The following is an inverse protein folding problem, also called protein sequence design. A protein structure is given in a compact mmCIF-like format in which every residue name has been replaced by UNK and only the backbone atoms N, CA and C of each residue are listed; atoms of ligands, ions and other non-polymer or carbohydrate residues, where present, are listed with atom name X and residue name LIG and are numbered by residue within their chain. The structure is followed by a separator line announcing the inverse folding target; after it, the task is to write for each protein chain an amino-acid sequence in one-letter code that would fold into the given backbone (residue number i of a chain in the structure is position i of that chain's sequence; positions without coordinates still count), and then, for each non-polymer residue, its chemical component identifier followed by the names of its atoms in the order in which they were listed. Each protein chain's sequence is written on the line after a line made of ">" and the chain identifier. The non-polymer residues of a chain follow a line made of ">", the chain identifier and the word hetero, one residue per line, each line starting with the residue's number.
data_IF_915661219008
#
_entry.id   IF_915661219008
#
_cell.length_a   1.000
_cell.length_b   1.000
_cell.length_c   1.000
_cell.angle_alpha   90.00
_cell.angle_beta   90.00
_cell.angle_gamma   90.00
#
_symmetry.space_group_name_H-M   'P 1'
#
loop_
_entity.id
_entity.type
_entity.pdbx_description
1 polymer ?
#
# COMPACT_ATOMS: atom_id res chain seq x y z
N UNK A 1 66.90 0.90 12.22
CA UNK A 1 66.00 1.32 11.34
C UNK A 1 65.60 0.23 10.42
N UNK A 2 64.53 -0.46 10.37
CA UNK A 2 63.97 -1.37 9.66
C UNK A 2 62.69 -0.99 9.03
N UNK A 3 62.92 -1.15 7.81
CA UNK A 3 61.62 -0.57 7.12
C UNK A 3 60.72 -1.87 7.24
N UNK A 4 59.23 -1.56 7.43
CA UNK A 4 58.13 -2.99 7.11
C UNK A 4 57.99 -2.29 5.77
N UNK A 5 58.09 -3.30 5.20
CA UNK A 5 57.32 -3.60 3.43
C UNK A 5 56.04 -3.84 3.60
N UNK A 6 54.63 -2.71 3.39
CA UNK A 6 53.59 -2.99 3.37
C UNK A 6 53.05 -4.05 2.53
N UNK A 7 52.74 -5.10 2.53
CA UNK A 7 51.90 -6.35 1.55
C UNK A 7 50.54 -5.78 1.15
N UNK A 8 50.59 -4.65 -0.03
CA UNK A 8 49.29 -4.73 -1.14
C UNK A 8 48.79 -6.29 -1.41
N UNK A 9 47.60 -6.22 -1.06
CA UNK A 9 46.48 -7.46 -1.34
C UNK A 9 46.16 -6.99 -3.02
N UNK A 10 46.42 -7.89 -4.00
CA UNK A 10 46.12 -7.48 -5.42
C UNK A 10 44.57 -8.32 -5.10
N UNK A 11 43.01 -6.98 -5.40
CA UNK A 11 41.79 -7.17 -5.62
C UNK A 11 41.78 -8.03 -7.07
N UNK A 12 41.22 -8.86 -7.22
CA UNK A 12 41.36 -9.95 -8.45
C UNK A 12 40.06 -9.00 -8.99
N UNK A 13 40.13 -8.27 -10.10
CA UNK A 13 38.97 -7.71 -10.91
C UNK A 13 38.80 -8.77 -11.94
N UNK A 14 36.97 -8.83 -11.60
CA UNK A 14 36.06 -9.56 -12.41
C UNK A 14 36.38 -8.74 -13.94
N UNK A 15 36.38 -9.43 -14.93
CA UNK A 15 36.44 -8.52 -16.12
C UNK A 15 34.41 -8.33 -16.36
N UNK A 16 34.43 -7.38 -16.76
CA UNK A 16 32.77 -6.84 -16.86
C UNK A 16 32.11 -7.97 -17.68
N UNK A 17 32.91 -8.39 -18.51
CA UNK A 17 31.88 -9.64 -20.00
C UNK A 17 31.51 -10.72 -18.61
N UNK A 18 32.56 -10.98 -18.44
CA UNK A 18 32.36 -12.21 -17.39
C UNK A 18 30.65 -12.35 -16.21
N UNK A 19 30.58 -11.21 -15.55
CA UNK A 19 29.55 -10.53 -15.38
C UNK A 19 28.07 -10.54 -16.03
N UNK A 20 28.69 -10.25 -16.93
CA UNK A 20 27.32 -10.31 -18.21
C UNK A 20 26.60 -11.50 -18.46
N UNK A 21 27.78 -12.44 -18.76
CA UNK A 21 27.60 -14.05 -19.14
C UNK A 21 26.79 -14.03 -17.99
N UNK A 22 26.89 -14.37 -16.71
CA UNK A 22 26.54 -14.68 -15.92
C UNK A 22 25.06 -14.46 -15.62
N UNK A 23 25.17 -13.20 -15.66
CA UNK A 23 23.34 -12.75 -15.32
C UNK A 23 22.73 -13.23 -16.72
N UNK A 24 23.57 -13.60 -17.80
CA UNK A 24 22.35 -14.20 -19.32
C UNK A 24 21.94 -15.24 -18.76
N UNK A 25 23.29 -16.16 -18.31
CA UNK A 25 22.70 -17.25 -17.78
C UNK A 25 21.43 -17.40 -16.47
N UNK A 26 21.82 -16.88 -15.70
CA UNK A 26 20.77 -16.87 -14.41
C UNK A 26 19.39 -16.63 -15.19
N UNK A 27 19.29 -15.63 -16.39
CA UNK A 27 17.88 -15.22 -17.00
C UNK A 27 17.18 -16.65 -17.80
N UNK A 28 18.21 -17.05 -18.09
CA UNK A 28 17.36 -18.51 -19.30
C UNK A 28 17.02 -19.64 -17.61
N UNK A 29 17.98 -19.71 -16.77
CA UNK A 29 17.74 -20.84 -15.72
C UNK A 29 15.97 -20.52 -15.38
N UNK A 30 15.92 -18.91 -15.12
CA UNK A 30 14.59 -19.04 -14.42
C UNK A 30 13.50 -18.87 -15.56
N UNK A 31 13.89 -18.55 -17.00
CA UNK A 31 12.96 -18.90 -17.82
C UNK A 31 12.36 -20.37 -18.08
N UNK A 32 13.52 -21.12 -18.05
CA UNK A 32 13.24 -22.39 -18.34
C UNK A 32 12.16 -23.21 -16.79
N UNK A 33 12.15 -22.53 -16.08
CA UNK A 33 11.89 -23.03 -14.52
C UNK A 33 10.08 -22.42 -14.77
N UNK A 34 9.96 -21.41 -14.95
CA UNK A 34 8.54 -20.63 -15.11
C UNK A 34 7.91 -21.51 -16.44
N UNK A 35 8.65 -22.04 -17.93
CA UNK A 35 7.96 -23.01 -18.76
C UNK A 35 7.73 -24.37 -18.21
N UNK A 36 8.19 -25.05 -17.38
CA UNK A 36 7.71 -26.03 -17.34
C UNK A 36 6.63 -26.13 -15.60
N UNK A 37 5.83 -25.20 -14.88
CA UNK A 37 5.01 -24.86 -13.79
C UNK A 37 3.88 -24.74 -14.83
N UNK A 38 3.76 -23.99 -16.00
CA UNK A 38 2.65 -23.94 -16.73
C UNK A 38 2.27 -24.82 -17.61
N UNK A 39 3.02 -26.32 -17.69
CA UNK A 39 2.58 -27.42 -18.60
C UNK A 39 1.45 -28.58 -18.10
N UNK A 40 1.05 -28.24 -17.23
CA UNK A 40 0.47 -29.44 -16.51
C UNK A 40 -1.01 -28.95 -15.70
N UNK A 41 -1.70 -28.18 -16.27
CA UNK A 41 -3.15 -28.30 -16.50
C UNK A 41 -3.84 -28.15 -17.97
N UNK A 42 -4.23 -29.27 -18.30
CA UNK A 42 -5.41 -29.93 -19.02
C UNK A 42 -5.88 -30.97 -19.34
N UNK A 43 -6.27 -31.72 -18.75
CA UNK A 43 -7.17 -33.10 -18.55
C UNK A 43 -8.50 -32.68 -19.16
N UNK A 44 -8.86 -32.63 -20.49
CA UNK A 44 -10.66 -32.48 -20.71
C UNK A 44 -11.34 -34.26 -20.18
N UNK A 45 -12.15 -33.72 -19.12
CA UNK A 45 -13.18 -35.84 -19.10
C UNK A 45 -14.28 -34.91 -20.19
N UNK A 46 -15.00 -35.43 -20.61
CA UNK A 46 -15.73 -35.67 -21.72
C UNK A 46 -17.18 -36.24 -20.74
N UNK A 47 -18.16 -36.11 -20.19
CA UNK A 47 -18.90 -37.11 -19.73
C UNK A 47 -20.65 -36.61 -20.69
N UNK A 48 -20.64 -37.61 -21.00
CA UNK A 48 -22.08 -37.98 -21.80
C UNK A 48 -23.09 -37.74 -20.95
N UNK A 49 -24.30 -37.10 -21.32
CA UNK A 49 -25.45 -37.42 -20.79
C UNK A 49 -25.98 -38.99 -20.90
N UNK A 50 -26.96 -39.84 -19.79
CA UNK A 50 -27.66 -40.79 -19.96
C UNK A 50 -29.04 -40.72 -19.27
N UNK A 51 -30.30 -40.45 -19.67
CA UNK A 51 -31.64 -40.71 -19.48
C UNK A 51 -31.46 -41.81 -19.11
N UNK A 52 -32.31 -41.56 -17.64
CA UNK A 52 -33.21 -42.74 -17.65
C UNK A 52 -34.72 -42.15 -16.10
N UNK A 53 -35.50 -42.12 -16.76
CA UNK A 53 -37.23 -42.65 -16.31
C UNK A 53 -37.30 -43.13 -14.45
N UNK A 54 -38.69 -41.83 -14.28
CA UNK A 54 -39.20 -41.92 -13.02
C UNK A 54 -39.43 -43.42 -12.81
N UNK A 55 -39.25 -43.14 -11.34
CA UNK A 55 -40.72 -44.17 -10.82
C UNK A 55 -40.99 -43.37 -9.32
N UNK A 56 -42.48 -43.29 -8.92
CA UNK A 56 -43.06 -42.92 -8.02
C UNK A 56 -43.45 -43.47 -7.02
N UNK A 57 -42.67 -43.19 -5.46
CA UNK A 57 -43.38 -43.84 -4.47
C UNK A 57 -43.11 -43.03 -3.17
N UNK A 58 -44.54 -41.81 -2.66
CA UNK A 58 -44.62 -41.72 -1.38
C UNK A 58 -43.72 -41.46 -0.82
N UNK A 59 -44.03 -40.11 0.10
CA UNK A 59 -44.29 -39.70 1.46
C UNK A 59 -43.55 -40.32 3.21
N UNK A 60 -42.68 -39.42 3.00
CA UNK A 60 -42.35 -39.04 4.73
C UNK A 60 -42.10 -38.10 5.23
N UNK A 61 -43.04 -37.06 5.81
CA UNK A 61 -42.54 -35.71 6.46
C UNK A 61 -41.04 -35.99 7.21
N UNK A 62 -40.21 -35.42 6.81
CA UNK A 62 -39.08 -34.89 7.66
C UNK A 62 -38.72 -33.70 7.36
N UNK A 63 -39.36 -33.19 8.58
CA UNK A 63 -38.68 -31.62 8.80
C UNK A 63 -37.26 -30.77 8.58
N UNK A 64 -37.30 -30.50 7.05
CA UNK A 64 -36.43 -30.32 6.72
C UNK A 64 -35.78 -28.87 7.53
N UNK A 65 -35.05 -28.90 8.72
CA UNK A 65 -34.06 -27.75 9.20
C UNK A 65 -33.61 -26.96 8.02
N UNK A 66 -34.47 -25.56 7.50
CA UNK A 66 -33.93 -24.48 6.28
C UNK A 66 -32.35 -24.35 7.19
N UNK A 67 -31.35 -25.24 6.07
CA UNK A 67 -30.19 -24.45 6.01
C UNK A 67 -30.16 -23.22 5.51
N UNK A 68 -30.11 -22.14 6.18
CA UNK A 68 -30.02 -20.82 6.06
C UNK A 68 -28.65 -21.03 5.55
N UNK A 69 -28.19 -21.19 4.37
CA UNK A 69 -26.71 -20.44 3.36
C UNK A 69 -26.67 -19.90 3.26
N UNK A 70 -25.78 -18.90 4.60
CA UNK A 70 -24.75 -17.83 4.31
C UNK A 70 -24.36 -17.32 3.42
N UNK A 71 -25.29 -16.49 2.93
CA UNK A 71 -24.64 -15.69 1.63
C UNK A 71 -23.62 -15.18 1.67
N UNK A 72 -22.50 -15.32 0.73
CA UNK A 72 -20.90 -15.12 1.04
C UNK A 72 -20.61 -13.77 0.62
N UNK A 73 -20.69 -12.46 1.59
CA UNK A 73 -20.22 -11.65 1.69
C UNK A 73 -18.96 -11.16 0.54
N UNK A 74 -18.71 -10.68 -0.53
CA UNK A 74 -17.49 -9.83 -1.14
C UNK A 74 -17.78 -8.36 -1.18
N UNK A 75 -16.11 -8.10 -0.68
CA UNK A 75 -15.22 -6.40 -1.05
C UNK A 75 -14.11 -6.26 -1.86
N UNK A 76 -14.21 -5.70 -3.18
CA UNK A 76 -12.86 -5.37 -4.09
C UNK A 76 -12.32 -4.31 -3.18
N UNK A 77 -10.97 -4.50 -3.14
CA UNK A 77 -10.10 -3.71 -2.55
C UNK A 77 -8.56 -3.25 -3.45
N UNK A 78 -8.56 -2.04 -3.77
CA UNK A 78 -7.76 -1.29 -4.56
C UNK A 78 -6.98 -0.95 -3.55
N UNK A 79 -5.31 -1.17 -3.95
CA UNK A 79 -3.95 -0.67 -2.91
C UNK A 79 -3.44 -0.16 -4.06
N UNK A 80 -2.92 1.43 -4.11
CA UNK A 80 -1.66 1.39 -4.85
C UNK A 80 -0.54 2.36 -3.88
N UNK A 81 0.86 2.08 -4.47
CA UNK A 81 1.78 2.66 -3.85
C UNK A 81 1.88 4.07 -3.57
N UNK A 82 3.24 4.94 -3.79
CA UNK A 82 3.28 5.88 -3.62
C UNK A 82 2.80 6.60 -4.89
N UNK A 83 2.27 7.95 -4.47
CA UNK A 83 1.93 9.21 -4.65
C UNK A 83 2.64 10.18 -4.60
N UNK A 84 3.47 10.43 -4.98
CA UNK A 84 4.98 11.42 -4.80
C UNK A 84 5.02 12.14 -5.52
N UNK A 85 4.62 13.67 -5.09
CA UNK A 85 4.83 14.84 -5.90
C UNK A 85 5.63 15.74 -6.03
N UNK A 86 6.71 14.52 -6.67
CA UNK A 86 8.21 15.73 -7.31
C UNK A 86 8.09 17.08 -7.70
N UNK A 87 9.13 17.86 -8.04
CA UNK A 87 9.14 19.74 -8.19
C UNK A 87 8.52 19.57 -9.87
N UNK A 88 9.11 17.96 -11.06
CA UNK A 88 8.92 18.07 -12.08
C UNK A 88 7.01 17.71 -12.30
N UNK A 89 6.77 17.26 -11.16
CA UNK A 89 5.26 16.82 -11.25
C UNK A 89 4.12 17.70 -11.19
N UNK A 90 4.12 18.33 -9.97
CA UNK A 90 3.87 19.66 -9.76
C UNK A 90 3.81 20.72 -10.43
N UNK A 91 5.32 21.02 -11.07
CA UNK A 91 5.91 22.03 -12.34
C UNK A 91 4.86 21.77 -13.41
N UNK A 92 4.36 20.78 -13.65
CA UNK A 92 3.59 20.19 -15.15
C UNK A 92 1.98 20.74 -14.67
N UNK A 93 1.46 20.31 -13.10
CA UNK A 93 0.05 20.50 -13.36
C UNK A 93 0.08 22.34 -12.91
N UNK A 94 0.63 23.18 -13.38
CA UNK A 94 0.49 24.67 -12.98
C UNK A 94 -0.07 25.04 -13.96
N UNK A 95 -1.21 26.04 -14.05
CA UNK A 95 -1.67 26.48 -15.26
C UNK A 95 -1.75 27.85 -15.26
N UNK A 96 -0.52 28.24 -13.97
CA UNK A 96 -0.39 29.80 -14.03
C UNK A 96 -1.16 30.76 -13.18
N UNK A 97 -2.08 29.57 -12.63
CA UNK A 97 -2.94 30.14 -11.17
C UNK A 97 -2.79 29.29 -9.80
N UNK A 98 -3.26 28.09 -10.30
CA UNK A 98 -3.27 26.96 -10.02
C UNK A 98 -2.96 25.61 -9.99
N UNK A 99 -2.84 24.80 -9.30
CA UNK A 99 -2.62 23.42 -9.74
C UNK A 99 -3.60 22.27 -9.77
N UNK A 100 -3.17 21.99 -11.17
CA UNK A 100 -4.70 20.59 -11.54
C UNK A 100 -3.61 19.34 -11.80
N UNK A 101 -4.18 18.13 -11.11
CA UNK A 101 -3.68 16.72 -10.94
C UNK A 101 -4.53 16.00 -11.56
N UNK A 102 -5.85 16.56 -12.09
CA UNK A 102 -6.92 15.35 -12.57
C UNK A 102 -6.33 14.70 -13.86
N UNK A 103 -5.28 15.18 -14.39
CA UNK A 103 -4.90 14.11 -16.03
C UNK A 103 -3.71 12.99 -15.01
N UNK A 104 -3.72 13.24 -14.27
CA UNK A 104 -2.16 12.55 -13.31
C UNK A 104 -2.96 11.08 -13.38
N UNK A 105 -4.50 11.51 -12.95
CA UNK A 105 -5.64 10.04 -12.37
C UNK A 105 -6.56 9.71 -13.37
N UNK A 106 -6.42 10.59 -14.89
CA UNK A 106 -7.47 10.01 -16.08
C UNK A 106 -7.53 8.99 -16.26
N UNK A 107 -6.24 8.19 -16.17
CA UNK A 107 -6.34 7.28 -17.17
C UNK A 107 -6.89 5.47 -15.62
N UNK A 108 -6.40 5.76 -14.49
CA UNK A 108 -6.42 4.77 -13.72
C UNK A 108 -7.76 5.22 -12.70
N UNK A 109 -8.30 6.11 -12.93
CA UNK A 109 -10.00 6.88 -12.06
C UNK A 109 -11.19 5.50 -12.14
N UNK A 110 -10.99 5.26 -13.70
CA UNK A 110 -12.08 4.23 -13.94
C UNK A 110 -11.92 2.61 -12.87
N UNK A 111 -10.84 2.77 -12.87
CA UNK A 111 -10.16 1.58 -12.33
C UNK A 111 -10.49 1.55 -10.56
N UNK A 112 -9.53 2.41 -10.08
CA UNK A 112 -10.03 3.21 -8.60
C UNK A 112 -11.08 3.25 -8.10
N UNK A 113 -11.84 3.75 -9.22
CA UNK A 113 -13.44 4.18 -8.77
C UNK A 113 -14.36 3.02 -8.89
N UNK A 114 -13.89 1.93 -8.85
CA UNK A 114 -14.63 0.37 -9.39
C UNK A 114 -14.02 -0.62 -8.26
N UNK A 115 -13.66 0.05 -6.94
CA UNK A 115 -13.67 -0.63 -5.91
C UNK A 115 -14.24 -0.22 -4.72
N UNK A 116 -14.65 -1.28 -4.09
CA UNK A 116 -15.51 -0.91 -2.79
C UNK A 116 -14.97 -0.21 -1.74
N UNK A 117 -13.51 -0.36 -1.76
CA UNK A 117 -12.57 0.35 -0.80
C UNK A 117 -11.21 0.53 -1.24
N UNK A 118 -10.49 1.57 -1.64
CA UNK A 118 -9.97 2.10 -2.55
C UNK A 118 -8.63 2.64 -1.45
N UNK A 119 -7.46 1.99 -1.45
CA UNK A 119 -6.28 2.73 -0.49
C UNK A 119 -4.94 3.14 -1.59
N UNK A 120 -4.50 4.48 -0.92
CA UNK A 120 -3.58 4.92 -1.56
C UNK A 120 -1.89 5.58 -0.65
N UNK A 121 -1.18 5.10 -1.00
CA UNK A 121 0.26 5.62 -0.17
C UNK A 121 0.37 7.06 -0.50
N UNK A 122 0.60 8.39 0.44
CA UNK A 122 0.53 9.55 -0.04
C UNK A 122 1.61 10.37 0.54
N UNK A 123 2.95 9.87 -0.57
CA UNK A 123 4.29 10.34 0.17
C UNK A 123 5.04 11.39 -0.04
N UNK A 124 4.64 11.94 1.00
CA UNK A 124 4.97 13.69 1.10
C UNK A 124 4.72 13.96 2.38
N UNK A 125 4.42 15.88 1.94
CA UNK A 125 3.60 16.51 3.05
C UNK A 125 2.83 17.06 2.23
N UNK A 126 2.23 18.24 3.19
CA UNK A 126 1.18 19.25 2.56
C UNK A 126 1.64 20.51 3.76
N UNK A 127 2.25 21.07 3.93
CA UNK A 127 2.76 22.20 4.28
C UNK A 127 2.67 24.04 3.83
N UNK A 128 1.17 24.36 3.84
CA UNK A 128 1.55 25.17 2.88
C UNK A 128 1.87 27.20 3.75
N UNK A 129 2.99 26.92 4.96
CA UNK A 129 4.03 27.67 5.94
C UNK A 129 5.32 27.35 5.21
N UNK A 130 5.57 26.53 4.43
CA UNK A 130 6.40 26.16 3.43
C UNK A 130 6.62 26.07 2.15
N UNK A 131 7.73 26.91 1.59
CA UNK A 131 7.60 26.80 0.12
C UNK A 131 7.55 25.10 -0.49
N UNK A 132 7.12 25.10 -2.05
CA UNK A 132 6.58 23.51 -2.47
C UNK A 132 7.98 22.98 -2.48
N UNK A 133 8.59 22.44 -2.55
CA UNK A 133 9.72 21.25 -3.29
C UNK A 133 9.60 19.57 -3.40
N UNK A 134 10.11 19.33 -4.18
CA UNK A 134 10.69 18.17 -4.31
C UNK A 134 11.77 17.25 -3.63
N UNK A 135 12.37 16.60 -3.79
CA UNK A 135 13.26 15.61 -3.44
C UNK A 135 14.78 17.04 -2.84
N UNK A 136 15.21 16.55 -1.65
CA UNK A 136 14.63 15.78 -0.44
C UNK A 136 13.95 15.76 0.41
N UNK A 137 12.93 16.84 0.29
CA UNK A 137 12.30 17.12 1.27
C UNK A 137 10.74 17.08 0.43
N UNK A 138 10.01 16.84 0.85
CA UNK A 138 8.82 16.91 -0.51
C UNK A 138 7.71 17.62 0.40
N UNK A 139 7.55 18.71 -0.45
CA UNK A 139 6.29 19.54 0.40
C UNK A 139 5.54 19.60 -0.99
N UNK A 140 4.46 18.90 -1.38
CA UNK A 140 3.33 19.34 -2.08
C UNK A 140 2.21 20.61 -2.07
N UNK A 141 1.75 20.75 -2.81
CA UNK A 141 0.65 21.74 -3.15
C UNK A 141 -0.69 21.37 -2.38
N UNK A 142 -1.72 22.30 -1.85
CA UNK A 142 -2.59 21.49 -1.48
C UNK A 142 -3.70 21.13 -2.44
N UNK A 143 -3.41 21.10 -3.33
CA UNK A 143 -4.34 21.49 -4.47
C UNK A 143 -4.49 19.43 -4.79
N UNK A 144 -3.35 18.98 -4.48
CA UNK A 144 -3.44 17.37 -4.64
C UNK A 144 -4.85 17.05 -3.74
N UNK A 145 -4.78 17.19 -2.72
CA UNK A 145 -6.13 16.56 -1.56
C UNK A 145 -6.99 16.45 -2.98
N UNK A 146 -7.61 17.92 -3.46
CA UNK A 146 -9.15 17.33 -4.76
C UNK A 146 -9.19 16.67 -5.54
N UNK A 147 -7.85 16.42 -6.32
CA UNK A 147 -7.04 15.18 -7.54
C UNK A 147 -7.15 14.03 -6.65
N UNK A 148 -6.71 13.89 -6.20
CA UNK A 148 -6.81 12.46 -5.15
C UNK A 148 -8.31 11.86 -4.97
N UNK A 149 -8.79 12.72 -4.66
CA UNK A 149 -10.48 12.53 -3.85
C UNK A 149 -11.42 12.36 -4.94
N UNK A 150 -10.96 13.12 -6.02
CA UNK A 150 -11.44 12.92 -7.58
C UNK A 150 -11.51 11.59 -8.28
N UNK A 151 -10.30 11.06 -7.94
CA UNK A 151 -9.36 9.87 -8.17
C UNK A 151 -10.20 8.70 -7.91
N UNK A 152 -11.13 8.91 -6.74
CA UNK A 152 -11.84 8.02 -5.80
C UNK A 152 -10.88 7.18 -4.45
N UNK A 153 -10.02 7.73 -4.27
CA UNK A 153 -9.75 7.15 -3.09
C UNK A 153 -10.33 7.05 -2.01
N UNK A 154 -10.58 6.52 -0.93
CA UNK A 154 -11.08 6.08 -0.15
C UNK A 154 -10.68 6.73 1.67
N UNK A 155 -9.16 6.46 1.43
CA UNK A 155 -7.87 6.39 2.40
C UNK A 155 -7.18 6.17 2.40
N UNK A 156 -5.68 6.79 2.98
CA UNK A 156 -4.15 6.96 2.61
C UNK A 156 -3.59 7.06 3.84
N UNK A 157 -2.52 6.36 3.10
CA UNK A 157 -1.62 5.95 4.10
C UNK A 157 -0.92 7.34 4.37
N UNK A 158 -0.34 7.32 5.38
CA UNK A 158 0.41 8.59 5.68
C UNK A 158 2.06 7.91 6.70
N UNK A 159 1.97 6.33 6.55
CA UNK A 159 3.14 5.82 7.09
C UNK A 159 4.29 5.51 6.22
N UNK A 160 4.91 6.56 5.92
CA UNK A 160 6.00 6.55 4.92
C UNK A 160 6.99 7.52 5.57
N UNK A 161 8.70 7.22 4.81
CA UNK A 161 10.23 8.21 5.13
C UNK A 161 9.79 9.34 4.87
N UNK A 162 8.67 9.74 4.16
CA UNK A 162 8.85 11.62 3.94
C UNK A 162 7.68 12.23 5.08
N UNK A 163 7.32 11.57 5.88
CA UNK A 163 6.15 12.20 6.18
C UNK A 163 6.40 13.34 7.92
N UNK A 164 7.96 13.18 7.75
CA UNK A 164 8.64 14.41 8.43
C UNK A 164 9.22 15.72 8.05
N UNK A 165 9.03 15.25 6.85
CA UNK A 165 9.50 16.35 5.42
C UNK A 165 9.99 18.04 6.16
N UNK A 166 8.00 18.10 6.12
CA UNK A 166 8.12 19.71 7.04
C UNK A 166 7.47 19.47 8.37
N UNK A 167 8.54 18.28 8.88
CA UNK A 167 8.45 18.47 10.75
C UNK A 167 6.92 17.99 11.19
N UNK A 168 6.70 18.10 12.31
CA UNK A 168 4.94 17.80 13.24
C UNK A 168 4.19 18.47 12.35
N UNK A 169 4.34 19.74 12.61
CA UNK A 169 3.52 20.97 11.81
C UNK A 169 2.90 20.35 10.44
N UNK A 170 3.75 20.04 9.88
CA UNK A 170 3.37 19.13 7.79
C UNK A 170 2.53 17.74 8.05
N UNK A 171 3.23 17.11 9.08
CA UNK A 171 2.26 16.00 9.44
C UNK A 171 0.94 16.07 9.76
N UNK A 172 0.61 16.98 10.75
CA UNK A 172 -0.77 17.08 11.32
C UNK A 172 -1.79 18.20 10.21
N UNK A 173 -0.90 18.87 9.62
CA UNK A 173 -1.65 19.52 8.16
C UNK A 173 -1.94 18.64 7.31
N UNK A 174 -0.96 17.42 6.77
CA UNK A 174 -1.20 16.64 5.74
C UNK A 174 -2.28 15.60 6.46
N UNK A 175 -2.46 14.93 7.34
CA UNK A 175 -3.79 14.25 7.46
C UNK A 175 -4.80 15.07 7.80
N UNK A 176 -5.01 16.48 8.38
CA UNK A 176 -6.15 17.37 8.18
C UNK A 176 -6.62 17.27 7.23
N UNK A 177 -5.55 18.33 6.51
CA UNK A 177 -6.24 18.50 4.55
C UNK A 177 -6.91 17.55 4.02
N UNK A 178 -6.71 16.13 4.19
CA UNK A 178 -6.87 14.76 3.60
C UNK A 178 -8.54 14.59 4.28
N UNK A 179 -8.48 14.62 5.57
CA UNK A 179 -9.95 14.44 6.47
C UNK A 179 -10.50 15.48 6.23
N UNK A 180 -10.69 16.50 6.06
CA UNK A 180 -11.67 17.62 5.68
C UNK A 180 -12.01 17.70 4.28
N UNK A 181 -10.99 16.99 3.58
CA UNK A 181 -11.70 16.62 1.99
C UNK A 181 -12.33 15.29 1.95
N UNK A 182 -12.89 14.71 3.24
CA UNK A 182 -13.67 13.27 3.68
C UNK A 182 -12.85 12.34 3.19
N UNK A 183 -11.05 12.10 2.79
CA UNK A 183 -10.44 11.10 2.91
C UNK A 183 -9.93 10.81 4.48
N UNK A 184 -10.31 9.73 4.39
CA UNK A 184 -9.76 8.81 5.88
C UNK A 184 -8.78 8.74 5.61
N UNK A 185 -7.66 9.10 6.65
CA UNK A 185 -6.08 8.84 6.64
C UNK A 185 -5.83 7.66 8.00
N UNK A 186 -4.60 7.11 8.02
CA UNK A 186 -4.79 6.13 8.48
C UNK A 186 -2.22 5.96 8.36
N UNK A 187 -1.75 4.85 9.20
CA UNK A 187 -0.52 4.94 9.33
C UNK A 187 0.20 6.28 10.24
N UNK A 188 -0.42 7.09 10.59
CA UNK A 188 -0.08 8.41 11.64
C UNK A 188 -1.44 8.43 12.46
N UNK A 189 -1.02 8.92 14.12
CA UNK A 189 -1.92 8.96 14.65
C UNK A 189 -2.67 10.27 15.19
N UNK A 190 -3.41 10.56 13.92
CA UNK A 190 -3.90 11.99 13.79
C UNK A 190 -5.16 11.93 13.63
N UNK A 191 -6.16 12.57 14.15
CA UNK A 191 -5.90 13.27 15.40
C UNK A 191 -5.62 12.42 16.60
N UNK A 192 -6.05 11.32 16.91
CA UNK A 192 -5.42 10.26 17.57
C UNK A 192 -4.83 9.04 17.30
N UNK A 193 -4.53 8.04 18.18
CA UNK A 193 -4.44 6.67 17.93
C UNK A 193 -5.15 5.52 18.07
N UNK A 194 -6.40 6.08 17.20
CA UNK A 194 -7.23 4.46 16.46
C UNK A 194 -6.93 4.10 15.19
N UNK A 195 -7.46 2.53 15.15
CA UNK A 195 -7.34 1.52 14.08
C UNK A 195 -8.57 2.36 13.22
N UNK A 196 -7.87 2.70 11.80
CA UNK A 196 -9.27 2.87 10.94
C UNK A 196 -9.73 1.83 10.40
N UNK A 197 -11.09 1.42 11.39
CA UNK A 197 -11.90 0.43 10.46
C UNK A 197 -13.26 0.77 9.54
N UNK A 198 -13.40 0.27 8.00
CA UNK A 198 -14.08 0.56 7.44
C UNK A 198 -15.16 -0.59 7.54
N UNK A 199 -16.56 -0.26 7.11
CA UNK A 199 -17.55 -1.28 6.54
C UNK A 199 -17.77 -1.51 5.25
N UNK A 200 -17.50 -2.54 4.25
CA UNK A 200 -17.55 -2.65 3.34
C UNK A 200 -18.23 -3.72 2.44
N UNK A 201 -19.59 -3.80 2.65
CA UNK A 201 -20.50 -4.86 1.92
C UNK A 201 -20.56 -5.71 3.80
N UNK A 202 -20.69 -5.22 4.07
CA UNK A 202 -21.29 -6.33 5.94
C UNK A 202 -19.50 -6.58 6.33
N UNK A 203 -18.42 -6.42 5.66
CA UNK A 203 -17.48 -6.66 6.14
C UNK A 203 -16.60 -5.97 6.97
N UNK A 204 -16.25 -6.07 8.44
CA UNK A 204 -15.26 -4.84 9.14
C UNK A 204 -13.89 -5.05 9.17
N UNK A 205 -13.28 -3.92 7.99
CA UNK A 205 -12.06 -4.32 7.61
C UNK A 205 -11.13 -2.95 8.46
N UNK A 206 -10.39 -3.54 9.49
CA UNK A 206 -9.08 -2.52 9.91
C UNK A 206 -7.94 -2.66 8.74
N UNK A 207 -7.20 -1.32 8.95
CA UNK A 207 -6.15 -0.87 8.27
C UNK A 207 -5.52 0.14 8.82
N UNK A 208 -4.18 -0.85 8.46
CA UNK A 208 -2.60 -0.49 9.17
C UNK A 208 -1.79 0.47 8.60
N UNK A 209 -1.04 1.37 8.62
CA UNK A 209 0.17 1.30 8.09
C UNK A 209 1.37 1.52 8.89
N UNK A 210 2.93 1.35 8.41
CA UNK A 210 4.20 1.54 8.80
C UNK A 210 4.84 1.78 8.49
N UNK A 211 5.84 2.41 9.13
CA UNK A 211 7.23 3.18 7.88
C UNK A 211 8.41 2.37 8.60
N UNK A 212 9.11 2.26 7.84
CA UNK A 212 10.86 1.44 8.57
C UNK A 212 11.68 2.63 8.82
N UNK A 213 11.30 3.84 8.67
CA UNK A 213 12.12 4.84 9.45
C UNK A 213 11.29 6.24 8.58
N UNK A 214 11.87 7.62 9.48
CA UNK A 214 11.74 8.77 8.27
C UNK A 214 12.51 9.52 7.99
N UNK A 215 13.71 9.19 7.54
CA UNK A 215 15.11 9.64 6.83
C UNK A 215 16.22 10.33 7.94
N UNK A 216 16.02 9.97 8.82
CA UNK A 216 16.97 10.44 9.86
C UNK A 216 16.66 11.85 10.46
N UNK A 217 15.03 12.25 10.05
CA UNK A 217 14.37 13.52 10.63
C UNK A 217 13.50 13.12 11.94
N UNK A 218 13.66 12.24 12.31
CA UNK A 218 12.67 11.59 13.61
C UNK A 218 13.88 12.35 14.65
N UNK A 219 15.20 12.74 14.61
CA UNK A 219 16.12 12.42 15.45
C UNK A 219 16.15 14.24 15.85
N UNK A 220 15.53 14.99 15.13
CA UNK A 220 14.79 16.30 15.18
C UNK A 220 13.57 16.40 15.84
N UNK A 221 13.20 15.72 16.27
CA UNK A 221 11.58 15.61 17.34
C UNK A 221 12.15 14.81 18.62
N UNK A 222 11.08 15.37 19.49
CA UNK A 222 10.82 14.87 20.97
C UNK A 222 10.20 13.41 20.90
N UNK A 223 10.91 12.56 21.66
CA UNK A 223 10.33 11.25 21.32
C UNK A 223 9.05 11.00 22.20
N UNK A 224 8.65 12.27 22.77
CA UNK A 224 7.28 12.35 22.80
C UNK A 224 6.25 12.63 21.91
N UNK A 225 6.56 13.90 20.68
CA UNK A 225 5.84 13.55 19.38
C UNK A 225 6.17 12.40 18.66
N UNK A 226 7.19 11.52 18.52
CA UNK A 226 7.45 10.21 17.80
C UNK A 226 6.38 9.13 18.67
N UNK A 227 6.55 9.33 20.10
CA UNK A 227 5.55 8.05 20.35
C UNK A 227 4.19 8.58 20.04
N UNK A 228 3.72 9.64 20.00
CA UNK A 228 2.24 9.96 19.36
C UNK A 228 1.83 9.94 18.49
N UNK A 229 2.84 10.57 17.29
CA UNK A 229 2.27 10.34 16.42
C UNK A 229 2.45 9.68 15.24
N UNK A 230 3.60 8.54 15.53
CA UNK A 230 4.30 7.85 14.79
C UNK A 230 4.00 6.64 14.38
N UNK A 231 3.88 5.79 13.49
CA UNK A 231 3.93 4.00 13.72
C UNK A 231 4.93 3.51 12.63
N UNK A 232 6.16 3.19 13.73
CA UNK A 232 7.42 2.89 12.41
C UNK A 232 7.43 1.53 12.77
N UNK A 233 7.94 0.68 12.12
CA UNK A 233 7.80 -0.85 11.30
C UNK A 233 8.39 -1.55 13.24
N UNK A 234 8.36 -0.96 14.39
CA UNK A 234 8.75 -1.74 15.45
C UNK A 234 8.10 -3.07 15.90
N UNK A 235 9.10 -4.47 15.58
CA UNK A 235 7.71 -5.45 15.72
C UNK A 235 6.33 -5.74 16.97
N UNK A 236 7.63 -5.21 17.90
CA UNK A 236 6.04 -5.13 19.16
C UNK A 236 5.38 -4.45 18.92
N UNK A 237 5.32 -3.11 18.28
CA UNK A 237 3.98 -2.41 18.19
C UNK A 237 3.41 -2.62 17.09
N UNK A 238 4.02 -3.07 16.11
CA UNK A 238 2.79 -4.03 14.92
C UNK A 238 1.88 -5.19 15.37
N UNK A 239 2.85 -6.06 16.03
CA UNK A 239 1.86 -7.13 16.80
C UNK A 239 1.17 -6.94 17.44
N UNK A 240 1.37 -5.86 18.50
CA UNK A 240 0.22 -5.38 19.56
C UNK A 240 -1.26 -4.84 18.31
N UNK A 241 -0.79 -3.72 17.92
CA UNK A 241 -1.88 -2.90 16.77
C UNK A 241 -2.47 -4.17 15.61
N UNK A 242 -1.78 -5.09 15.68
CA UNK A 242 -2.46 -6.18 14.45
C UNK A 242 -3.21 -7.20 15.63
N UNK A 243 -2.88 -6.87 16.74
CA UNK A 243 -3.81 -7.88 17.82
C UNK A 243 -4.94 -6.78 18.28
N UNK A 244 -4.93 -6.03 18.27
CA UNK A 244 -5.94 -4.49 18.49
C UNK A 244 -6.92 -5.09 17.17
N UNK A 245 -6.83 -4.95 16.11
CA UNK A 245 -7.43 -4.93 14.75
C UNK A 245 -8.06 -5.81 14.74
N UNK A 246 -7.54 -6.94 14.89
CA UNK A 246 -8.32 -8.47 14.94
C UNK A 246 -9.41 -8.49 16.34
N UNK A 247 -9.63 -7.82 17.12
CA UNK A 247 -10.56 -7.96 17.73
C UNK A 247 -12.05 -7.12 17.59
N UNK A 248 -11.75 -6.24 16.78
CA UNK A 248 -12.84 -4.49 15.83
C UNK A 248 -12.85 -4.91 14.81
N UNK A 249 -12.20 -6.46 13.77
CA UNK A 249 -12.58 -6.08 12.35
C UNK A 249 -12.55 -7.79 11.86
N UNK A 250 -13.06 -8.06 10.81
CA UNK A 250 -13.30 -9.51 10.43
C UNK A 250 -11.98 -9.62 9.41
N UNK A 251 -11.36 -8.39 8.81
CA UNK A 251 -10.06 -8.31 8.20
C UNK A 251 -9.56 -7.51 8.58
N UNK A 252 -7.66 -7.75 9.06
CA UNK A 252 -6.98 -6.33 9.16
C UNK A 252 -6.11 -6.65 7.88
N UNK A 253 -5.57 -5.11 7.02
CA UNK A 253 -5.03 -4.97 5.68
C UNK A 253 -3.80 -4.09 6.67
N UNK A 254 -2.61 -4.39 6.21
CA UNK A 254 -1.08 -3.41 7.08
C UNK A 254 -0.64 -3.41 5.45
N UNK A 255 -0.52 -1.85 5.55
CA UNK A 255 0.71 -1.49 4.57
C UNK A 255 1.83 -1.15 5.02
N UNK A 256 2.98 -1.79 4.77
CA UNK A 256 4.30 -1.54 5.43
C UNK A 256 5.26 -1.12 4.69
N UNK A 257 5.73 0.51 4.27
CA UNK A 257 6.66 1.19 3.85
C UNK A 257 8.08 0.58 4.45
N UNK A 258 8.75 -0.64 3.21
CA UNK A 258 10.06 -0.69 3.12
C UNK A 258 11.31 0.29 2.68
N UNK A 259 10.89 1.20 1.96
CA UNK A 259 12.37 1.64 1.92
C UNK A 259 12.40 1.12 0.20
#
# INVERSE_FOLDING_TARGET
>A
MQSRRSKRSKFLTIPKSLVIILLVLAGLIVVLFIGEHFSKSSEKTDVKPKASQAKTKKTSQSESKAQTSKETQKATIMASGDMLYHDIVYGSAFDGEKYDFSNDYEQIKPLISSADLALGDFEGTINPDRELAGYPIFNAPEDVVASIKDAGYDALDLAHNHILDTGISGLKYTANAFQKAGLDTFGVNVPDDKILVKTVNGIKIAILGFSYGFNGIEASISQSDYDKYLNDLDMAKVEKKIKAAEKIADLTIVMPQSG
#
